data_IF_408975225750
#
_entry.id   IF_408975225750
#
_cell.length_a   1.000
_cell.length_b   1.000
_cell.length_c   1.000
_cell.angle_alpha   90.00
_cell.angle_beta   90.00
_cell.angle_gamma   90.00
#
_symmetry.space_group_name_H-M   'P 1'
#
loop_
_entity.id
_entity.type
_entity.pdbx_description
1 polymer ?
#
# COMPACT_ATOMS: atom_id res chain seq x y z
N UNK A 1 -3.21 -1.79 3.18
CA UNK A 1 -3.06 -0.84 1.21
C UNK A 1 -2.70 0.63 2.09
N UNK A 2 -2.12 0.98 1.04
CA UNK A 2 -1.41 2.61 1.65
C UNK A 2 -1.86 3.43 0.06
N UNK A 3 -2.23 4.62 1.39
CA UNK A 3 -2.96 5.91 0.68
C UNK A 3 -1.53 7.09 0.97
N UNK A 4 -1.32 7.79 -0.13
CA UNK A 4 -0.46 8.92 -0.44
C UNK A 4 -1.21 9.56 -0.83
N UNK A 5 -1.29 11.18 -0.76
CA UNK A 5 -1.98 12.33 -1.76
C UNK A 5 -2.31 13.17 -1.22
N UNK A 6 -2.47 14.46 -2.24
CA UNK A 6 -2.25 16.20 -1.24
C UNK A 6 -4.08 15.90 -1.66
N UNK A 7 -4.58 15.43 -2.35
CA UNK A 7 -6.37 15.81 -2.55
C UNK A 7 -7.09 14.50 -1.68
N UNK A 8 -7.80 15.30 -0.62
CA UNK A 8 -8.45 14.41 0.14
C UNK A 8 -9.92 13.66 -0.34
N UNK A 9 -10.18 14.39 -1.32
CA UNK A 9 -11.56 14.01 -2.27
C UNK A 9 -10.77 12.46 -3.40
N UNK A 10 -9.55 12.63 -3.88
CA UNK A 10 -9.08 12.07 -4.88
C UNK A 10 -9.18 10.81 -3.64
N UNK A 11 -8.26 10.93 -2.43
CA UNK A 11 -7.97 9.87 -1.43
C UNK A 11 -9.12 8.94 -1.42
N UNK A 12 -10.43 9.75 -1.58
CA UNK A 12 -11.94 8.90 -0.76
C UNK A 12 -12.14 8.51 -2.06
N UNK A 13 -11.73 8.64 -2.98
CA UNK A 13 -12.49 8.05 -4.58
C UNK A 13 -11.34 6.29 -4.63
N UNK A 14 -10.22 7.00 -4.33
CA UNK A 14 -9.47 5.46 -4.78
C UNK A 14 -9.64 4.07 -3.23
N UNK A 15 -9.89 4.91 -2.06
CA UNK A 15 -10.47 4.15 -0.88
C UNK A 15 -11.85 3.57 -1.71
N UNK A 16 -12.55 4.17 -1.92
CA UNK A 16 -14.43 2.98 -2.80
C UNK A 16 -13.77 2.14 -3.73
N UNK A 17 -13.12 2.68 -4.33
CA UNK A 17 -12.35 1.84 -5.38
C UNK A 17 -11.77 0.59 -4.86
N UNK A 18 -10.53 0.78 -4.03
CA UNK A 18 -9.89 -0.55 -3.50
C UNK A 18 -10.97 -1.25 -2.66
N UNK A 19 -12.02 -0.39 -2.04
CA UNK A 19 -13.28 -1.21 -1.11
C UNK A 19 -13.94 -2.29 -2.08
N UNK A 20 -14.47 -1.65 -3.18
CA UNK A 20 -14.95 -2.61 -4.30
C UNK A 20 -14.01 -4.09 -4.84
N UNK A 21 -12.81 -3.92 -4.75
CA UNK A 21 -11.70 -4.96 -4.34
C UNK A 21 -11.85 -5.75 -3.58
N UNK A 22 -12.29 -5.66 -2.56
CA UNK A 22 -12.56 -6.66 -1.32
C UNK A 22 -10.85 -6.29 -0.17
N UNK A 23 -10.39 -4.83 -0.44
CA UNK A 23 -9.16 -4.87 0.26
C UNK A 23 -10.23 -3.67 1.69
N UNK A 24 -9.76 -4.51 2.55
CA UNK A 24 -10.33 -3.87 3.85
C UNK A 24 -9.90 -3.38 5.27
N UNK A 25 -8.29 -3.05 5.01
CA UNK A 25 -7.66 -2.45 5.97
C UNK A 25 -6.49 -1.38 4.65
N UNK A 26 -6.60 -0.01 5.17
CA UNK A 26 -6.12 0.74 4.56
C UNK A 26 -5.66 2.04 5.53
N UNK A 27 -4.25 2.60 5.72
CA UNK A 27 -3.80 3.61 6.20
C UNK A 27 -3.51 4.52 5.41
N UNK A 28 -3.68 5.75 5.50
CA UNK A 28 -3.63 6.98 5.04
C UNK A 28 -2.55 7.56 5.09
N UNK A 29 -1.38 7.45 4.86
CA UNK A 29 0.12 7.82 5.08
C UNK A 29 0.13 9.50 4.78
N UNK A 30 -0.65 10.33 4.64
CA UNK A 30 -0.87 11.62 4.34
C UNK A 30 -0.78 12.03 3.14
N UNK A 31 -0.12 13.37 2.43
CA UNK A 31 0.51 13.90 1.49
C UNK A 31 1.54 12.71 0.10
N UNK A 32 1.07 13.47 -0.80
CA UNK A 32 2.25 12.58 -1.43
C UNK A 32 3.50 12.38 -1.71
N UNK A 33 4.15 13.04 -1.01
CA UNK A 33 6.06 13.16 -0.56
C UNK A 33 5.55 11.79 0.19
N UNK A 34 5.18 10.97 0.58
CA UNK A 34 4.60 10.20 1.54
C UNK A 34 4.87 8.77 0.49
N UNK A 35 4.67 8.67 -0.65
CA UNK A 35 5.33 7.90 -1.57
C UNK A 35 6.07 6.78 -1.41
N UNK A 36 7.82 8.03 -1.27
CA UNK A 36 8.67 7.80 -1.30
C UNK A 36 8.64 6.20 -0.45
N UNK A 37 8.19 6.38 0.81
CA UNK A 37 8.31 5.38 1.82
C UNK A 37 7.85 4.44 1.16
N UNK A 38 6.46 4.23 0.61
CA UNK A 38 5.74 2.68 0.29
C UNK A 38 6.44 2.77 -0.90
N UNK A 39 7.15 3.11 -2.18
CA UNK A 39 8.20 3.11 -2.66
C UNK A 39 9.48 2.19 -2.88
N UNK A 40 9.57 2.60 -1.39
CA UNK A 40 10.86 2.21 -1.16
C UNK A 40 10.70 0.78 -0.66
N UNK A 41 9.28 0.05 -0.12
CA UNK A 41 9.47 -1.06 -0.25
C UNK A 41 9.78 -2.41 -0.93
N UNK A 42 9.87 -1.97 -2.24
CA UNK A 42 10.33 -2.55 -3.46
C UNK A 42 11.36 -3.60 -2.91
N UNK A 43 12.81 -2.60 -2.38
CA UNK A 43 14.21 -3.88 -2.07
C UNK A 43 13.57 -4.80 -1.45
N UNK A 44 12.32 -4.49 -0.49
CA UNK A 44 12.15 -5.74 0.74
C UNK A 44 11.73 -6.67 0.01
N UNK A 45 10.81 -6.40 -0.74
CA UNK A 45 9.57 -7.38 -1.61
C UNK A 45 10.24 -8.28 -2.33
N UNK A 46 11.57 -7.59 -3.33
CA UNK A 46 12.55 -8.60 -3.76
C UNK A 46 13.23 -9.45 -3.31
N UNK A 47 13.47 -9.02 -1.92
CA UNK A 47 14.33 -10.02 -0.94
C UNK A 47 13.42 -11.28 -0.31
N UNK A 48 12.13 -10.58 -0.31
CA UNK A 48 10.90 -11.79 0.02
C UNK A 48 10.89 -12.93 -1.06
N UNK A 49 10.47 -12.03 -1.80
CA UNK A 49 10.42 -12.84 -3.25
C UNK A 49 11.05 -13.95 -3.65
N UNK A 50 12.41 -13.64 -3.68
CA UNK A 50 13.76 -14.45 -3.32
C UNK A 50 13.50 -15.59 -2.70
N UNK A 51 13.58 -15.23 -1.06
CA UNK A 51 13.54 -16.28 -0.21
C UNK A 51 12.16 -16.85 0.03
N UNK A 52 11.10 -16.77 -0.72
CA UNK A 52 10.05 -17.47 -0.27
C UNK A 52 9.66 -18.15 -1.32
N UNK A 53 10.22 -18.10 -2.71
CA UNK A 53 9.95 -18.58 -3.94
C UNK A 53 8.47 -18.64 -4.89
N UNK A 54 7.90 -17.47 -4.35
CA UNK A 54 6.47 -17.02 -4.62
C UNK A 54 6.49 -15.56 -4.51
N UNK A 55 5.44 -14.76 -5.52
CA UNK A 55 4.91 -13.35 -5.48
C UNK A 55 3.55 -13.32 -4.95
N UNK A 56 3.14 -14.90 -4.55
CA UNK A 56 2.00 -14.99 -3.65
C UNK A 56 2.03 -14.85 -1.80
N UNK A 57 2.47 -13.57 -1.79
CA UNK A 57 2.36 -12.53 -0.31
C UNK A 57 1.80 -11.31 -0.19
N UNK A 58 1.97 -10.43 0.81
CA UNK A 58 1.98 -9.12 1.38
C UNK A 58 2.54 -9.41 2.36
N UNK A 59 2.46 -7.59 2.69
CA UNK A 59 3.21 -6.84 3.78
C UNK A 59 1.49 -6.57 4.92
N UNK A 60 1.17 -6.38 6.32
CA UNK A 60 0.10 -6.45 6.59
C UNK A 60 0.97 -5.46 8.43
N UNK A 61 0.49 -4.83 8.14
CA UNK A 61 0.83 -3.96 9.86
C UNK A 61 -0.11 -4.43 10.87
N UNK A 62 0.16 -5.27 11.69
CA UNK A 62 -0.17 -5.58 12.92
C UNK A 62 0.01 -4.41 14.03
N UNK A 63 -1.55 -3.70 14.63
CA UNK A 63 -1.44 -3.32 15.69
C UNK A 63 -2.58 -4.02 16.67
#
# INVERSE_FOLDING_TARGET
MFLSGNDPNAKKIVRELLESFGWKDMIDLGDITTARATESYLPLWLSLWKSLGTAAFNIEVVR
#
